data_IF_060995527975
#
_entry.id   IF_060995527975
#
_cell.length_a   1.000
_cell.length_b   1.000
_cell.length_c   1.000
_cell.angle_alpha   90.00
_cell.angle_beta   90.00
_cell.angle_gamma   90.00
#
_symmetry.space_group_name_H-M   'P 1'
#
loop_
_entity.id
_entity.type
_entity.pdbx_description
1 polymer ?
#
# COMPACT_ATOMS: atom_id res chain seq x y z
N UNK A 1 36.54 -43.35 60.13
CA UNK A 1 36.56 -43.67 58.30
C UNK A 1 36.96 -42.81 58.09
N UNK A 2 38.22 -42.22 56.95
CA UNK A 2 38.87 -41.27 56.41
C UNK A 2 38.74 -41.34 55.27
N UNK A 3 37.62 -39.78 54.74
CA UNK A 3 37.11 -40.02 53.66
C UNK A 3 37.95 -39.05 52.68
N UNK A 4 38.65 -39.34 51.83
CA UNK A 4 39.98 -38.92 50.82
C UNK A 4 38.83 -37.46 50.01
N UNK A 5 39.12 -36.28 49.92
CA UNK A 5 38.74 -35.27 49.07
C UNK A 5 39.53 -35.75 47.68
N UNK A 6 38.99 -35.52 46.71
CA UNK A 6 39.83 -36.06 45.19
C UNK A 6 38.85 -35.36 44.34
N UNK A 7 39.67 -34.89 43.32
CA UNK A 7 38.75 -34.04 41.77
C UNK A 7 38.51 -35.30 40.77
N UNK A 8 37.51 -35.70 39.96
CA UNK A 8 37.51 -36.26 39.10
C UNK A 8 38.05 -36.11 38.13
N UNK A 9 38.27 -36.73 36.87
CA UNK A 9 39.23 -36.40 35.55
C UNK A 9 38.69 -34.86 34.87
N UNK A 10 37.62 -34.42 34.82
CA UNK A 10 36.88 -33.49 34.61
C UNK A 10 36.65 -32.12 35.50
N UNK A 11 37.74 -32.43 36.66
CA UNK A 11 37.40 -31.42 37.40
C UNK A 11 36.85 -31.19 38.31
N UNK A 12 34.73 -32.27 38.71
CA UNK A 12 34.34 -32.21 39.51
C UNK A 12 34.83 -32.66 41.02
N UNK A 13 34.51 -31.85 41.79
CA UNK A 13 34.60 -32.03 43.19
C UNK A 13 34.24 -33.28 43.79
N UNK A 14 34.59 -34.21 44.47
CA UNK A 14 34.11 -35.34 45.35
C UNK A 14 34.67 -36.04 46.41
N UNK A 15 34.23 -36.36 47.33
CA UNK A 15 35.11 -37.45 48.73
C UNK A 15 34.76 -39.22 48.23
N UNK A 16 35.70 -39.46 48.74
CA UNK A 16 35.77 -40.99 48.10
C UNK A 16 36.06 -41.51 49.58
N UNK A 17 34.81 -42.35 50.41
CA UNK A 17 35.26 -43.39 51.55
C UNK A 17 34.88 -44.51 51.07
N UNK A 18 34.91 -44.98 52.55
CA UNK A 18 34.79 -47.09 52.41
C UNK A 18 33.51 -47.67 53.11
N UNK A 19 32.53 -48.06 53.07
CA UNK A 19 31.85 -48.79 53.85
C UNK A 19 32.08 -48.91 54.56
N UNK A 20 32.07 -49.01 55.97
CA UNK A 20 31.96 -50.20 57.55
C UNK A 20 31.57 -51.08 57.60
N UNK A 21 29.93 -51.24 56.66
CA UNK A 21 29.23 -52.69 56.70
C UNK A 21 29.83 -53.30 55.60
N UNK A 22 29.75 -52.83 54.57
CA UNK A 22 30.48 -53.84 53.07
C UNK A 22 31.37 -53.83 52.65
N UNK A 23 32.34 -53.09 52.95
CA UNK A 23 33.99 -52.83 52.12
C UNK A 23 33.38 -51.82 50.83
N UNK A 24 31.98 -51.41 50.51
CA UNK A 24 32.24 -50.71 49.19
C UNK A 24 32.28 -49.63 49.18
N UNK A 25 33.18 -49.31 48.13
CA UNK A 25 33.68 -47.66 47.58
C UNK A 25 32.10 -46.55 48.02
N UNK A 26 32.28 -45.77 48.60
CA UNK A 26 31.13 -44.24 48.64
C UNK A 26 31.83 -42.99 47.47
N UNK A 27 31.00 -42.98 46.93
CA UNK A 27 31.18 -41.67 46.60
C UNK A 27 30.32 -40.44 47.04
N UNK A 28 30.67 -39.44 47.48
CA UNK A 28 29.78 -38.14 47.37
C UNK A 28 29.97 -36.96 46.82
N UNK A 29 29.38 -36.38 45.67
CA UNK A 29 29.99 -35.30 44.61
C UNK A 29 29.41 -34.05 45.65
N UNK A 30 30.28 -33.07 45.65
CA UNK A 30 30.59 -31.71 46.30
C UNK A 30 31.49 -31.13 46.69
N UNK A 31 31.47 -29.99 46.95
CA UNK A 31 33.08 -29.45 47.55
C UNK A 31 32.91 -29.47 48.95
N UNK A 32 34.01 -29.76 49.49
CA UNK A 32 34.40 -29.67 50.98
C UNK A 32 35.26 -28.88 51.09
N UNK A 33 35.48 -28.03 52.29
CA UNK A 33 36.89 -27.60 52.98
C UNK A 33 37.96 -28.28 53.17
N UNK A 34 37.99 -29.74 52.82
CA UNK A 34 39.21 -30.94 52.66
C UNK A 34 39.54 -30.59 51.51
N UNK A 35 38.76 -30.04 50.36
CA UNK A 35 39.28 -29.81 48.80
C UNK A 35 40.14 -28.55 48.59
N UNK A 36 40.34 -27.80 50.23
CA UNK A 36 41.53 -26.53 50.03
C UNK A 36 42.57 -26.90 50.13
N UNK A 37 43.57 -26.56 48.88
CA UNK A 37 44.81 -27.10 48.74
C UNK A 37 44.95 -28.22 47.82
N UNK A 38 44.35 -28.79 47.26
CA UNK A 38 44.12 -29.68 46.11
C UNK A 38 44.20 -29.49 45.22
N UNK A 39 45.54 -29.98 44.25
CA UNK A 39 45.37 -29.58 42.69
C UNK A 39 44.38 -29.85 42.02
N UNK A 40 44.25 -29.15 41.14
CA UNK A 40 42.75 -29.41 40.20
C UNK A 40 43.55 -30.09 39.13
N UNK A 41 43.02 -30.95 38.49
CA UNK A 41 43.63 -31.68 37.42
C UNK A 41 43.30 -30.28 36.26
N UNK A 42 44.10 -30.31 35.39
CA UNK A 42 44.03 -29.12 34.36
C UNK A 42 42.91 -30.48 32.97
N UNK A 43 41.71 -30.15 32.80
CA UNK A 43 41.29 -30.44 31.61
C UNK A 43 41.22 -29.51 30.42
N UNK A 44 42.42 -30.32 29.86
CA UNK A 44 42.63 -30.32 28.76
C UNK A 44 41.48 -30.71 27.48
N UNK A 45 40.15 -30.25 27.38
CA UNK A 45 39.45 -31.12 25.92
C UNK A 45 40.02 -30.73 25.26
N UNK A 46 40.29 -31.90 24.46
CA UNK A 46 40.83 -31.70 22.63
C UNK A 46 40.06 -30.73 22.05
N UNK A 47 41.07 -29.35 21.80
CA UNK A 47 40.45 -28.39 20.62
C UNK A 47 40.04 -29.63 20.11
N UNK A 48 38.79 -29.10 19.16
CA UNK A 48 38.28 -29.46 18.08
C UNK A 48 39.56 -28.97 16.67
N UNK A 49 39.98 -29.77 15.78
CA UNK A 49 40.87 -29.28 14.87
C UNK A 49 40.24 -28.02 14.71
N UNK A 50 40.27 -26.72 14.76
CA UNK A 50 39.28 -25.66 13.70
C UNK A 50 40.34 -26.03 12.51
N UNK A 51 39.43 -26.25 11.63
CA UNK A 51 39.08 -25.53 10.26
C UNK A 51 39.28 -24.31 10.09
N UNK A 52 40.48 -24.22 9.69
CA UNK A 52 41.24 -22.54 9.37
C UNK A 52 41.25 -22.78 8.00
N UNK A 53 39.77 -22.52 7.35
CA UNK A 53 39.45 -22.14 6.13
C UNK A 53 38.12 -22.47 5.46
N UNK A 54 37.47 -22.09 6.07
CA UNK A 54 36.32 -21.60 5.45
C UNK A 54 36.32 -20.71 4.26
N UNK A 55 37.02 -21.72 3.43
CA UNK A 55 36.58 -21.11 1.67
C UNK A 55 35.26 -20.46 1.85
N UNK A 56 35.15 -19.12 1.89
CA UNK A 56 33.62 -18.19 1.63
C UNK A 56 32.83 -19.25 0.66
N UNK A 57 31.58 -19.54 1.01
CA UNK A 57 30.74 -20.68 0.02
C UNK A 57 30.67 -19.59 -1.32
N UNK A 58 31.00 -20.43 -2.29
CA UNK A 58 31.47 -20.00 -3.53
C UNK A 58 30.13 -19.32 -3.70
N UNK A 59 29.50 -17.60 -3.71
CA UNK A 59 28.70 -17.27 -4.15
C UNK A 59 28.25 -17.31 -5.42
N UNK A 60 26.97 -18.23 -6.07
CA UNK A 60 26.64 -17.97 -7.79
C UNK A 60 25.28 -17.42 -7.84
N UNK A 61 25.06 -16.98 -9.02
CA UNK A 61 23.90 -16.58 -9.12
C UNK A 61 23.42 -15.15 -8.52
N UNK A 62 22.24 -14.38 -8.89
CA UNK A 62 21.77 -13.27 -8.63
C UNK A 62 20.01 -13.16 -7.76
N UNK A 63 20.03 -13.19 -6.25
CA UNK A 63 18.95 -12.75 -5.78
C UNK A 63 17.80 -12.01 -6.42
N UNK A 64 16.25 -11.90 -6.41
CA UNK A 64 15.59 -10.79 -6.53
C UNK A 64 14.35 -11.34 -5.37
N UNK A 65 14.33 -10.26 -4.78
CA UNK A 65 13.27 -10.49 -3.80
C UNK A 65 11.97 -9.41 -4.20
N UNK A 66 10.84 -9.94 -3.93
CA UNK A 66 9.69 -8.82 -4.25
C UNK A 66 8.79 -8.84 -3.26
N UNK A 67 7.96 -7.94 -3.31
CA UNK A 67 6.90 -7.96 -2.40
C UNK A 67 5.92 -9.60 -2.20
N UNK A 68 5.16 -10.05 -3.64
CA UNK A 68 3.89 -10.37 -3.99
C UNK A 68 4.57 -11.98 -4.90
N UNK A 69 3.60 -13.10 -4.50
CA UNK A 69 3.97 -14.33 -5.01
C UNK A 69 3.83 -14.15 -6.87
N UNK A 70 2.94 -13.74 -7.37
CA UNK A 70 2.41 -13.14 -8.54
C UNK A 70 3.39 -12.42 -9.22
N UNK A 71 3.83 -11.17 -8.60
CA UNK A 71 4.72 -10.51 -8.80
C UNK A 71 6.60 -11.20 -9.25
N UNK A 72 6.79 -12.05 -8.20
CA UNK A 72 7.55 -13.18 -8.63
C UNK A 72 7.79 -13.79 -9.57
N UNK A 73 6.47 -14.46 -10.11
CA UNK A 73 6.24 -15.69 -11.18
C UNK A 73 6.62 -14.88 -12.48
N UNK A 74 5.88 -13.11 -12.43
CA UNK A 74 6.02 -12.21 -13.54
C UNK A 74 7.42 -12.06 -13.66
N UNK A 75 8.30 -11.43 -12.87
CA UNK A 75 9.56 -10.76 -12.88
C UNK A 75 10.54 -12.17 -13.56
N UNK A 76 10.18 -13.17 -12.61
CA UNK A 76 11.09 -14.48 -12.77
C UNK A 76 11.21 -15.00 -14.78
N UNK A 77 9.97 -14.52 -15.23
CA UNK A 77 9.52 -14.77 -16.78
C UNK A 77 10.65 -14.04 -17.53
N UNK A 78 11.33 -12.52 -16.96
CA UNK A 78 11.26 -11.94 -17.81
C UNK A 78 13.02 -11.64 -17.86
N UNK A 79 13.45 -12.33 -16.50
CA UNK A 79 15.01 -12.04 -16.32
C UNK A 79 15.58 -13.57 -16.52
N UNK A 80 14.96 -14.59 -16.77
CA UNK A 80 15.20 -15.73 -16.83
C UNK A 80 16.54 -16.21 -16.29
N UNK A 81 16.96 -17.45 -16.89
CA UNK A 81 18.18 -18.03 -16.20
C UNK A 81 19.18 -17.45 -15.69
N UNK A 82 19.36 -17.67 -14.23
CA UNK A 82 20.68 -16.84 -13.26
C UNK A 82 20.08 -16.09 -12.33
N UNK A 83 18.79 -15.52 -12.25
CA UNK A 83 18.20 -15.09 -11.14
C UNK A 83 17.36 -16.08 -10.24
N UNK A 84 17.81 -15.90 -9.16
CA UNK A 84 16.37 -16.87 -8.26
C UNK A 84 15.60 -15.88 -7.76
N UNK A 85 14.03 -16.16 -7.76
CA UNK A 85 13.20 -14.84 -7.34
C UNK A 85 12.53 -15.16 -6.43
N UNK A 86 12.44 -14.39 -5.18
CA UNK A 86 11.51 -14.83 -4.25
C UNK A 86 10.73 -13.80 -3.74
N UNK A 87 9.67 -13.69 -2.97
CA UNK A 87 8.84 -13.07 -2.04
C UNK A 87 8.82 -12.64 -0.76
N UNK A 88 8.76 -12.00 -0.32
CA UNK A 88 8.57 -11.80 1.49
C UNK A 88 7.44 -11.53 1.63
N UNK A 89 6.08 -11.60 0.83
CA UNK A 89 4.94 -11.79 1.31
C UNK A 89 4.42 -10.92 2.09
N UNK A 90 4.88 -9.04 1.33
CA UNK A 90 4.33 -7.90 2.42
C UNK A 90 5.41 -8.18 3.38
N UNK A 91 5.41 -7.22 4.52
CA UNK A 91 5.95 -6.86 5.68
C UNK A 91 6.45 -8.21 5.92
N UNK A 92 8.08 -7.97 6.64
CA UNK A 92 8.72 -9.20 7.06
C UNK A 92 9.19 -8.53 8.55
N UNK A 93 8.68 -7.64 8.66
CA UNK A 93 9.13 -6.87 10.61
C UNK A 93 7.51 -6.01 10.84
N UNK A 94 7.22 -6.07 11.94
CA UNK A 94 5.96 -5.23 12.17
C UNK A 94 6.67 -4.87 14.39
N UNK A 95 6.09 -3.69 14.31
CA UNK A 95 6.17 -3.01 15.87
C UNK A 95 5.23 -4.56 17.11
N UNK A 96 5.20 -4.82 17.73
CA UNK A 96 4.76 -5.47 19.03
C UNK A 96 3.38 -5.21 19.05
N UNK A 97 2.76 -5.80 19.04
CA UNK A 97 1.29 -5.24 19.41
C UNK A 97 0.73 -5.59 20.87
N UNK A 98 1.77 -5.84 21.61
CA UNK A 98 1.27 -6.12 23.24
C UNK A 98 1.76 -4.86 23.97
N UNK A 99 2.62 -4.13 23.65
CA UNK A 99 3.25 -3.21 24.11
C UNK A 99 3.52 -1.73 22.81
N UNK A 100 3.74 -0.82 23.16
CA UNK A 100 4.03 0.19 22.55
C UNK A 100 4.93 0.25 21.64
N UNK A 101 6.39 -0.14 21.88
CA UNK A 101 6.99 -0.69 20.99
C UNK A 101 8.04 0.45 20.34
N UNK A 102 7.75 1.72 20.65
CA UNK A 102 8.51 3.06 20.42
C UNK A 102 8.74 3.77 22.03
N UNK A 103 10.69 3.96 21.53
CA UNK A 103 11.14 4.35 22.61
C UNK A 103 10.95 5.81 22.90
N UNK A 104 10.09 6.75 23.72
CA UNK A 104 9.63 7.76 23.78
C UNK A 104 10.81 8.62 24.43
N UNK A 105 11.47 8.24 24.60
CA UNK A 105 12.71 8.74 25.66
C UNK A 105 13.86 9.22 24.36
N UNK A 106 13.87 8.06 24.53
CA UNK A 106 14.95 7.42 23.33
C UNK A 106 15.11 7.77 21.82
N UNK A 107 14.71 9.06 21.18
CA UNK A 107 14.53 9.55 19.82
C UNK A 107 13.26 8.72 19.07
N UNK A 108 12.37 8.00 19.65
CA UNK A 108 11.41 7.23 19.05
C UNK A 108 11.88 6.16 18.36
N UNK A 109 12.88 5.38 19.07
CA UNK A 109 13.26 4.15 18.39
C UNK A 109 12.71 3.23 18.46
N UNK A 110 12.03 2.71 17.51
CA UNK A 110 11.02 1.25 17.09
C UNK A 110 11.83 -0.12 17.43
N UNK A 111 10.97 -0.88 17.82
CA UNK A 111 11.70 -1.74 18.25
C UNK A 111 10.43 -2.97 17.68
N UNK A 112 11.07 -3.10 16.59
CA UNK A 112 10.51 -4.46 15.11
C UNK A 112 11.18 -5.39 15.71
N UNK A 113 10.12 -6.64 15.45
CA UNK A 113 10.10 -7.91 15.66
C UNK A 113 9.98 -8.47 14.14
N UNK A 114 10.27 -9.80 13.62
CA UNK A 114 9.62 -10.31 12.91
C UNK A 114 8.57 -11.49 13.43
N UNK A 115 6.86 -11.03 12.79
CA UNK A 115 6.18 -11.89 13.67
C UNK A 115 6.32 -13.56 13.01
N UNK A 116 5.77 -14.53 13.90
CA UNK A 116 5.98 -16.20 13.78
C UNK A 116 5.60 -16.46 12.63
N UNK A 117 4.62 -16.23 11.96
CA UNK A 117 4.30 -16.70 10.51
C UNK A 117 5.60 -16.20 9.75
N UNK A 118 6.27 -15.37 9.97
CA UNK A 118 7.07 -14.55 8.91
C UNK A 118 8.07 -15.45 9.02
N UNK A 119 8.77 -15.69 10.36
CA UNK A 119 10.04 -16.63 10.48
C UNK A 119 10.09 -17.49 9.38
N UNK A 120 9.50 -18.19 8.71
CA UNK A 120 10.16 -18.99 7.70
C UNK A 120 10.53 -18.48 6.27
N UNK A 121 9.37 -17.37 6.31
CA UNK A 121 10.02 -16.70 5.13
C UNK A 121 11.33 -16.16 5.00
N UNK A 122 11.70 -15.46 6.17
CA UNK A 122 12.76 -14.38 6.68
C UNK A 122 13.74 -15.79 6.66
N UNK A 123 13.70 -16.92 7.19
CA UNK A 123 15.07 -17.79 6.91
C UNK A 123 15.14 -18.26 5.84
N UNK A 124 14.13 -17.97 4.78
CA UNK A 124 14.55 -18.79 3.65
C UNK A 124 15.01 -17.60 2.84
N UNK A 125 14.64 -16.65 2.87
CA UNK A 125 15.62 -15.17 2.29
C UNK A 125 16.85 -14.97 2.82
N UNK A 126 17.20 -15.52 3.98
CA UNK A 126 18.60 -15.37 4.47
C UNK A 126 19.35 -16.35 4.07
N UNK A 127 19.27 -17.43 3.83
CA UNK A 127 19.30 -18.91 3.30
C UNK A 127 19.88 -18.18 2.01
N UNK A 128 18.85 -18.11 1.00
CA UNK A 128 19.11 -17.74 -0.42
C UNK A 128 20.05 -16.32 -0.44
N UNK A 129 20.09 -15.35 0.45
CA UNK A 129 21.30 -14.37 0.26
C UNK A 129 22.44 -14.68 0.68
N UNK A 130 22.79 -16.03 1.84
CA UNK A 130 24.20 -16.28 1.87
C UNK A 130 24.63 -17.07 0.76
N UNK A 131 23.48 -17.39 -0.25
CA UNK A 131 24.51 -18.02 -1.62
C UNK A 131 24.41 -17.15 -2.93
N UNK A 132 23.70 -16.43 -2.86
CA UNK A 132 23.75 -15.39 -4.10
C UNK A 132 25.07 -14.55 -4.21
N UNK A 133 25.04 -14.27 -5.43
CA UNK A 133 26.58 -13.23 -5.40
C UNK A 133 25.98 -11.91 -5.58
N UNK A 134 24.81 -11.15 -6.40
CA UNK A 134 24.40 -9.92 -5.79
C UNK A 134 22.70 -10.08 -5.63
N UNK A 135 22.09 -9.31 -4.49
CA UNK A 135 20.98 -9.07 -3.83
C UNK A 135 20.20 -7.84 -4.51
N UNK A 136 19.46 -8.07 -5.10
CA UNK A 136 18.17 -7.51 -5.83
C UNK A 136 17.11 -7.44 -4.99
N UNK A 137 16.68 -6.25 -4.53
CA UNK A 137 15.18 -5.69 -3.88
C UNK A 137 14.23 -5.12 -4.54
N UNK A 138 13.38 -5.67 -5.07
CA UNK A 138 12.57 -5.31 -6.38
C UNK A 138 10.95 -4.97 -5.83
N UNK A 139 10.83 -4.31 -4.27
CA UNK A 139 9.54 -3.83 -3.93
C UNK A 139 9.07 -2.46 -4.75
N UNK A 140 7.65 -2.43 -4.40
CA UNK A 140 7.34 -1.28 -4.94
C UNK A 140 7.63 -0.46 -5.06
N UNK A 141 6.78 0.93 -6.12
CA UNK A 141 8.40 1.95 -5.83
C UNK A 141 7.41 3.31 -4.69
N UNK A 142 7.06 2.80 -4.08
CA UNK A 142 6.20 3.67 -2.92
C UNK A 142 7.29 3.99 -1.36
N UNK A 143 7.42 4.49 -1.12
CA UNK A 143 7.14 4.53 0.24
C UNK A 143 7.40 3.39 1.45
N UNK A 144 6.08 2.45 1.34
CA UNK A 144 6.01 1.02 2.06
C UNK A 144 6.72 0.01 1.30
N UNK A 145 7.04 -0.02 -0.18
CA UNK A 145 8.16 -0.61 -0.96
C UNK A 145 9.36 -0.34 -0.11
N UNK A 146 9.53 1.08 -0.39
CA UNK A 146 11.30 1.17 0.40
C UNK A 146 11.38 0.62 1.66
N UNK A 147 9.93 0.58 2.70
CA UNK A 147 10.45 -0.10 3.98
C UNK A 147 10.48 -1.25 3.86
N UNK A 148 9.61 -1.50 3.14
CA UNK A 148 9.68 -3.41 3.21
C UNK A 148 11.26 -3.65 2.57
N UNK A 149 11.93 -3.14 1.60
CA UNK A 149 13.14 -3.48 1.29
C UNK A 149 14.09 -3.15 2.47
N UNK A 150 14.11 -2.05 2.81
CA UNK A 150 14.78 -1.95 4.47
C UNK A 150 14.60 -2.80 5.44
N UNK A 151 13.36 -2.73 5.82
CA UNK A 151 12.88 -4.37 6.71
C UNK A 151 13.79 -5.92 5.95
N UNK A 152 13.33 -5.86 4.80
CA UNK A 152 14.03 -7.28 4.19
C UNK A 152 15.37 -7.34 4.33
N UNK A 153 16.31 -6.63 4.04
CA UNK A 153 18.27 -6.38 4.47
C UNK A 153 18.34 -6.62 5.60
N UNK A 154 17.57 -5.82 6.62
CA UNK A 154 18.05 -5.87 7.66
C UNK A 154 17.57 -7.52 8.85
N UNK A 155 16.16 -8.13 8.42
CA UNK A 155 15.74 -8.99 9.30
C UNK A 155 16.36 -10.53 8.34
N UNK A 156 17.12 -10.06 7.35
CA UNK A 156 17.69 -11.24 6.52
C UNK A 156 18.67 -11.62 6.05
N UNK A 157 19.59 -10.39 7.38
CA UNK A 157 21.14 -10.13 7.26
C UNK A 157 21.97 -9.95 6.65
N UNK A 158 21.20 -9.40 5.07
CA UNK A 158 21.84 -8.92 3.56
C UNK A 158 23.16 -7.85 3.81
N UNK A 159 24.14 -8.39 3.15
CA UNK A 159 25.44 -7.62 3.31
C UNK A 159 24.76 -6.52 2.63
N UNK A 160 24.55 -5.05 3.31
CA UNK A 160 24.23 -3.71 2.23
C UNK A 160 25.48 -3.79 0.68
N UNK A 161 26.82 -4.07 0.79
CA UNK A 161 27.73 -3.67 -0.30
C UNK A 161 27.29 -4.50 -1.44
N UNK A 162 26.44 -5.73 -1.30
CA UNK A 162 25.79 -6.48 -2.13
C UNK A 162 23.93 -6.64 -2.71
N UNK A 163 23.87 -5.78 -2.39
CA UNK A 163 22.37 -5.22 -2.04
C UNK A 163 22.14 -3.77 -2.74
N UNK A 164 21.30 -4.24 -3.79
CA UNK A 164 21.05 -3.38 -5.21
C UNK A 164 19.28 -2.72 -4.51
N UNK A 165 18.62 -2.10 -4.58
CA UNK A 165 17.23 -1.44 -5.15
C UNK A 165 17.02 -0.89 -6.15
N UNK A 166 15.85 -1.81 -6.57
CA UNK A 166 15.59 -1.63 -8.20
C UNK A 166 14.07 -1.29 -8.24
N UNK A 167 13.56 -0.45 -9.17
CA UNK A 167 12.08 0.26 -9.13
C UNK A 167 11.87 0.08 -10.56
N UNK A 168 10.69 0.34 -10.66
CA UNK A 168 9.57 0.30 -11.93
C UNK A 168 8.41 0.38 -11.69
N UNK A 169 7.86 1.36 -12.57
CA UNK A 169 6.54 1.54 -12.57
C UNK A 169 5.48 0.74 -13.58
N UNK A 170 6.09 -0.11 -13.93
CA UNK A 170 5.22 -0.85 -14.74
C UNK A 170 6.20 -2.87 -15.03
N UNK A 171 5.41 -3.85 -15.11
CA UNK A 171 6.11 -4.69 -14.90
C UNK A 171 6.02 -5.63 -16.63
N UNK A 172 6.79 -4.65 -17.38
CA UNK A 172 7.08 -5.18 -19.05
C UNK A 172 8.30 -5.71 -18.71
N UNK A 173 8.49 -6.11 -19.93
CA UNK A 173 9.76 -6.71 -19.85
C UNK A 173 11.13 -6.03 -20.64
N UNK A 174 10.76 -4.53 -20.88
CA UNK A 174 11.46 -3.89 -20.93
C UNK A 174 12.11 -2.98 -19.73
N UNK A 175 11.01 -2.65 -19.67
CA UNK A 175 10.91 -1.96 -17.91
C UNK A 175 11.58 -2.53 -16.93
N UNK A 176 11.41 -4.00 -16.83
CA UNK A 176 12.46 -4.27 -15.67
C UNK A 176 13.64 -4.92 -16.00
N UNK A 177 13.72 -5.27 -17.31
CA UNK A 177 15.52 -4.97 -18.05
C UNK A 177 15.88 -3.99 -17.76
N UNK A 178 15.74 -2.92 -18.18
CA UNK A 178 16.17 -1.14 -17.93
C UNK A 178 16.35 -1.06 -16.35
N UNK A 179 15.61 -1.47 -15.32
CA UNK A 179 15.33 -1.13 -14.01
C UNK A 179 17.06 -1.87 -13.53
N UNK A 180 16.56 -3.10 -14.05
CA UNK A 180 18.11 -3.89 -13.30
C UNK A 180 19.71 -3.51 -14.01
N UNK A 181 19.18 -2.71 -14.92
CA UNK A 181 20.77 -1.71 -15.53
C UNK A 181 20.99 -0.60 -14.73
N UNK A 182 20.03 0.58 -14.16
CA UNK A 182 19.82 1.49 -13.41
C UNK A 182 19.37 1.40 -11.52
N UNK A 183 20.37 -0.04 -11.03
CA UNK A 183 20.15 -0.17 -9.55
C UNK A 183 20.54 1.03 -8.94
N UNK A 184 19.43 1.26 -7.72
CA UNK A 184 20.47 2.05 -6.56
C UNK A 184 20.34 1.91 -5.49
N UNK A 185 20.64 2.15 -4.19
CA UNK A 185 20.50 2.40 -2.67
C UNK A 185 19.20 2.37 -2.06
N UNK A 186 18.67 2.19 -1.31
CA UNK A 186 17.58 1.81 -0.56
C UNK A 186 17.80 3.52 0.17
N UNK A 187 16.57 4.43 -0.46
CA UNK A 187 16.07 5.77 -0.23
C UNK A 187 15.91 5.67 1.50
N UNK A 188 16.97 6.19 2.29
CA UNK A 188 16.58 6.52 3.32
C UNK A 188 15.65 7.05 3.94
N UNK A 189 15.33 8.32 3.59
CA UNK A 189 14.55 9.22 3.61
C UNK A 189 12.82 9.22 3.58
N UNK A 190 12.77 7.78 2.54
CA UNK A 190 11.55 7.36 2.00
C UNK A 190 11.68 6.78 3.52
N UNK A 191 12.09 5.73 4.03
CA UNK A 191 11.98 4.66 4.91
C UNK A 191 11.84 5.44 6.28
N UNK A 192 12.37 6.12 6.44
CA UNK A 192 11.96 7.26 7.28
C UNK A 192 10.86 7.91 7.60
N UNK A 193 10.27 8.81 6.45
CA UNK A 193 8.87 8.79 6.29
C UNK A 193 7.91 7.62 7.02
N UNK A 194 8.53 6.57 6.37
CA UNK A 194 7.27 5.58 6.58
C UNK A 194 7.02 4.84 8.35
N UNK A 195 8.63 5.38 8.51
CA UNK A 195 8.81 4.63 9.92
C UNK A 195 7.85 5.72 11.29
N UNK A 196 8.33 6.99 10.80
CA UNK A 196 7.99 8.13 11.13
C UNK A 196 6.06 7.85 10.93
N UNK A 197 5.51 7.96 10.13
CA UNK A 197 4.00 7.69 9.88
C UNK A 197 3.89 6.36 10.85
N UNK A 198 4.40 5.56 10.92
CA UNK A 198 4.11 4.01 11.56
C UNK A 198 4.19 4.38 13.13
N UNK A 199 5.48 4.95 13.27
CA UNK A 199 5.50 5.53 15.10
C UNK A 199 4.18 6.63 15.37
N UNK A 200 4.04 7.47 14.45
CA UNK A 200 2.57 8.58 14.51
C UNK A 200 1.26 7.76 14.77
N UNK A 201 1.55 6.40 13.93
CA UNK A 201 -0.12 5.75 14.00
C UNK A 201 -0.35 5.11 15.36
N UNK A 202 0.90 4.45 15.94
CA UNK A 202 1.22 3.84 16.82
C UNK A 202 0.99 4.67 18.05
N UNK A 203 1.95 5.62 18.16
CA UNK A 203 1.25 6.73 19.70
C UNK A 203 -0.49 7.05 19.84
N UNK A 204 -0.55 7.36 18.64
CA UNK A 204 -2.01 7.59 18.72
C UNK A 204 -3.22 6.61 18.79
N UNK A 205 -2.70 5.41 18.12
CA UNK A 205 -3.44 3.95 18.43
C UNK A 205 -3.55 3.67 19.68
N UNK A 206 -2.26 3.85 20.34
CA UNK A 206 -2.20 3.30 21.56
C UNK A 206 -2.47 4.08 22.68
N UNK A 207 -2.26 5.54 22.68
CA UNK A 207 -2.50 6.04 24.14
C UNK A 207 -4.34 6.09 23.97
N UNK A 208 -5.03 6.71 23.08
CA UNK A 208 -6.42 7.28 22.71
C UNK A 208 -7.33 5.97 22.49
N UNK A 209 -7.06 4.96 22.19
CA UNK A 209 -8.11 3.72 22.31
C UNK A 209 -8.61 3.12 23.65
N UNK A 210 -7.71 3.19 24.31
CA UNK A 210 -7.86 3.01 26.02
C UNK A 210 -8.53 4.19 26.49
N UNK A 211 -8.76 5.22 26.26
CA UNK A 211 -9.73 5.93 26.36
C UNK A 211 -11.25 6.16 25.96
N UNK A 212 -11.33 5.93 24.56
CA UNK A 212 -12.59 5.60 23.56
C UNK A 212 -13.16 4.24 24.21
N UNK A 213 -12.45 3.14 25.05
CA UNK A 213 -13.09 2.04 25.46
C UNK A 213 -13.79 2.25 27.02
N UNK A 214 -13.10 3.38 27.57
CA UNK A 214 -13.95 3.78 29.03
C UNK A 214 -14.61 4.73 28.71
N UNK A 215 -14.90 5.83 28.03
CA UNK A 215 -16.05 6.84 27.81
C UNK A 215 -16.80 6.46 26.39
N UNK A 216 -16.80 5.42 25.66
CA UNK A 216 -18.19 5.08 24.62
C UNK A 216 -18.07 3.57 24.83
N UNK A 217 -17.20 3.28 24.02
CA UNK A 217 -17.05 1.24 23.74
C UNK A 217 -16.48 0.90 24.35
N UNK A 218 -16.29 -0.04 24.46
CA UNK A 218 -15.05 -1.47 23.83
C UNK A 218 -14.79 -1.74 22.64
N UNK A 219 -13.48 -2.10 22.77
CA UNK A 219 -12.94 -2.60 21.11
C UNK A 219 -13.46 -1.61 19.90
N UNK A 220 -13.15 -0.18 20.51
CA UNK A 220 -13.00 0.64 19.45
C UNK A 220 -11.68 1.07 19.24
N UNK A 221 -11.36 1.27 17.65
CA UNK A 221 -10.10 2.29 17.46
C UNK A 221 -9.95 3.44 17.53
N UNK A 222 -8.52 4.37 18.18
CA UNK A 222 -8.50 5.62 17.35
C UNK A 222 -7.77 5.55 16.49
N UNK A 223 -7.72 6.15 15.27
CA UNK A 223 -6.61 6.61 14.06
C UNK A 223 -6.76 7.47 14.21
N UNK A 224 -5.69 8.30 13.11
CA UNK A 224 -5.44 9.91 12.93
C UNK A 224 -6.35 10.36 11.86
N UNK A 225 -6.09 9.51 11.23
CA UNK A 225 -6.63 9.20 9.15
C UNK A 225 -8.31 8.88 9.59
N UNK A 226 -8.84 7.62 10.12
CA UNK A 226 -9.82 7.31 10.40
C UNK A 226 -10.96 8.16 11.24
N UNK A 227 -10.29 8.64 12.46
CA UNK A 227 -11.17 9.85 12.89
C UNK A 227 -12.05 10.83 12.17
N UNK A 228 -10.63 11.74 11.13
CA UNK A 228 -11.31 12.69 10.19
C UNK A 228 -12.32 12.22 9.77
N UNK A 229 -11.78 10.87 8.66
CA UNK A 229 -13.35 10.38 8.13
C UNK A 229 -14.49 10.28 8.59
N UNK A 230 -14.32 9.96 9.58
CA UNK A 230 -16.00 9.52 10.35
C UNK A 230 -16.15 11.08 10.42
N UNK A 231 -15.64 11.84 11.17
CA UNK A 231 -16.17 13.08 11.52
C UNK A 231 -17.08 13.97 9.90
N UNK A 232 -16.19 13.44 8.91
CA UNK A 232 -16.70 14.23 7.76
C UNK A 232 -18.26 13.90 7.48
N UNK A 233 -18.43 12.33 7.49
CA UNK A 233 -19.89 11.61 7.94
C UNK A 233 -20.70 12.04 8.34
N UNK A 234 -20.25 12.12 9.87
CA UNK A 234 -20.93 12.95 10.79
C UNK A 234 -21.38 14.38 10.90
N UNK A 235 -20.27 15.11 9.90
CA UNK A 235 -21.32 16.55 9.89
C UNK A 235 -21.70 16.60 8.69
N UNK A 236 -21.58 15.46 7.63
CA UNK A 236 -22.87 15.32 6.37
C UNK A 236 -24.63 15.02 7.42
N UNK A 237 -24.10 14.17 8.23
CA UNK A 237 -25.74 13.90 8.46
C UNK A 237 -26.03 14.73 9.37
N UNK A 238 -25.08 15.34 10.03
CA UNK A 238 -25.99 16.58 11.16
C UNK A 238 -26.48 17.78 10.15
N UNK A 239 -26.23 17.93 8.85
CA UNK A 239 -25.87 19.00 8.15
C UNK A 239 -27.25 18.45 7.15
N UNK A 240 -27.62 17.48 7.11
CA UNK A 240 -28.82 16.55 6.85
C UNK A 240 -30.09 16.63 7.83
N UNK A 241 -30.07 16.85 9.28
CA UNK A 241 -30.91 16.15 10.13
C UNK A 241 -30.79 17.87 10.53
N UNK A 242 -30.16 19.03 10.34
CA UNK A 242 -30.42 20.06 10.60
C UNK A 242 -31.09 21.11 9.28
N UNK A 243 -31.44 20.31 8.35
CA UNK A 243 -31.82 20.43 6.90
C UNK A 243 -33.52 21.30 7.31
N UNK A 244 -33.82 22.48 7.29
CA UNK A 244 -35.02 23.06 7.27
C UNK A 244 -35.80 22.46 5.67
N UNK A 245 -36.44 21.63 5.77
CA UNK A 245 -37.15 22.25 4.16
C UNK A 245 -38.26 22.83 3.75
N UNK A 246 -38.01 23.49 2.29
CA UNK A 246 -38.67 24.75 2.43
C UNK A 246 -39.54 24.14 1.06
N UNK A 247 -40.76 24.38 1.31
CA UNK A 247 -41.66 24.38 -0.39
C UNK A 247 -41.22 25.58 -1.30
N UNK A 248 -41.23 24.65 -2.42
CA UNK A 248 -40.70 25.82 -3.60
C UNK A 248 -41.62 24.91 -4.84
N UNK A 249 -42.23 25.73 -5.70
CA UNK A 249 -42.55 25.17 -7.15
C UNK A 249 -41.87 26.02 -8.09
N UNK A 250 -42.25 25.01 -9.39
CA UNK A 250 -41.38 25.38 -10.76
C UNK A 250 -42.58 25.39 -11.67
N UNK A 251 -42.47 25.99 -12.52
CA UNK A 251 -43.78 26.57 -13.41
C UNK A 251 -42.91 26.19 -14.61
N UNK A 252 -43.47 25.48 -15.75
CA UNK A 252 -43.13 24.56 -16.86
C UNK A 252 -44.24 24.60 -17.93
N UNK A 253 -43.58 25.34 -19.10
CA UNK A 253 -44.52 25.13 -20.14
C UNK A 253 -44.01 23.88 -21.17
N UNK A 254 -44.94 23.82 -22.28
CA UNK A 254 -44.58 22.83 -23.22
C UNK A 254 -45.01 23.78 -23.89
N UNK A 255 -43.92 24.23 -25.25
CA UNK A 255 -44.11 25.03 -26.54
C UNK A 255 -43.50 24.58 -27.76
N UNK A 256 -44.18 24.93 -28.48
CA UNK A 256 -44.29 24.70 -30.28
C UNK A 256 -44.43 25.83 -31.09
N UNK A 257 -43.82 25.51 -32.22
CA UNK A 257 -43.92 26.39 -33.05
C UNK A 257 -45.13 26.60 -33.84
N UNK A 258 -45.71 27.80 -33.86
CA UNK A 258 -47.34 28.21 -33.96
C UNK A 258 -47.69 27.64 -35.55
N UNK A 259 -46.79 27.56 -36.40
CA UNK A 259 -47.06 26.46 -38.04
C UNK A 259 -47.56 24.93 -37.29
N UNK A 260 -46.94 24.49 -36.13
CA UNK A 260 -47.57 22.77 -36.03
C UNK A 260 -49.26 23.43 -35.33
N UNK A 261 -49.52 24.31 -35.56
CA UNK A 261 -50.87 24.38 -34.29
C UNK A 261 -51.82 23.13 -34.75
N UNK A 262 -52.43 22.99 -33.86
CA UNK A 262 -53.91 21.49 -34.42
C UNK A 262 -52.72 20.58 -34.52
N UNK A 263 -51.62 20.02 -35.33
CA UNK A 263 -51.41 19.03 -35.08
C UNK A 263 -51.28 17.93 -34.18
N UNK A 264 -52.11 16.60 -34.22
CA UNK A 264 -51.55 15.60 -33.17
C UNK A 264 -50.44 15.26 -32.49
N UNK A 265 -49.38 15.27 -33.39
CA UNK A 265 -48.20 15.13 -33.03
C UNK A 265 -47.42 16.43 -33.18
N UNK A 266 -46.59 17.09 -32.08
CA UNK A 266 -45.74 18.77 -32.55
C UNK A 266 -44.75 18.10 -31.88
N UNK A 267 -43.52 19.06 -32.66
CA UNK A 267 -42.04 18.80 -31.75
C UNK A 267 -42.79 19.90 -30.82
N UNK A 268 -41.73 19.73 -29.39
CA UNK A 268 -42.19 20.45 -28.34
C UNK A 268 -40.54 20.80 -27.65
N UNK A 269 -41.16 22.07 -26.67
CA UNK A 269 -39.68 22.38 -26.18
C UNK A 269 -40.66 22.67 -24.70
N UNK A 270 -39.66 22.39 -23.73
CA UNK A 270 -40.11 22.70 -22.26
C UNK A 270 -39.37 23.81 -21.84
N UNK A 271 -39.98 24.80 -21.87
CA UNK A 271 -39.77 26.34 -21.25
C UNK A 271 -39.92 26.26 -19.80
N UNK A 272 -39.21 26.64 -18.80
CA UNK A 272 -39.30 27.57 -17.48
C UNK A 272 -39.21 28.39 -17.18
N UNK A 273 -40.84 28.90 -16.10
CA UNK A 273 -40.31 30.05 -15.66
C UNK A 273 -39.62 30.60 -14.47
N UNK A 274 -39.05 31.80 -15.22
CA UNK A 274 -37.65 32.57 -15.40
C UNK A 274 -37.68 33.91 -14.32
N UNK A 275 -38.68 34.88 -14.52
CA UNK A 275 -38.92 35.83 -14.37
C UNK A 275 -40.07 36.69 -14.68
N UNK A 276 -40.77 37.14 -13.40
CA UNK A 276 -41.82 37.94 -13.54
C UNK A 276 -41.60 39.63 -13.93
N UNK A 277 -41.66 40.66 -14.24
CA UNK A 277 -41.26 41.78 -14.48
C UNK A 277 -39.93 42.26 -13.85
N UNK A 278 -38.86 41.17 -14.17
CA UNK A 278 -37.76 41.60 -13.97
C UNK A 278 -36.68 40.74 -12.84
N UNK A 279 -37.90 40.73 -11.94
CA UNK A 279 -37.67 39.58 -10.61
C UNK A 279 -37.84 38.39 -10.51
N UNK A 280 -37.01 37.66 -9.59
CA UNK A 280 -37.65 36.01 -9.22
C UNK A 280 -38.34 36.21 -8.51
N UNK A 281 -39.93 35.49 -9.30
CA UNK A 281 -40.97 34.89 -8.15
C UNK A 281 -40.83 34.31 -7.10
N UNK A 282 -41.08 34.33 -6.14
CA UNK A 282 -41.08 33.44 -5.15
C UNK A 282 -42.34 32.54 -5.39
N UNK A 283 -41.97 31.43 -5.86
CA UNK A 283 -43.11 30.45 -5.75
C UNK A 283 -42.98 29.02 -4.65
N UNK A 284 -43.62 29.62 -3.31
CA UNK A 284 -43.30 28.84 -2.09
C UNK A 284 -44.76 28.10 -1.69
N UNK A 285 -45.75 27.79 -2.77
CA UNK A 285 -47.10 27.38 -2.43
C UNK A 285 -47.76 27.77 -3.60
N UNK A 286 -48.82 26.55 -3.70
CA UNK A 286 -49.59 26.78 -4.62
C UNK A 286 -50.69 28.06 -5.14
N UNK A 287 -51.15 28.48 -3.48
CA UNK A 287 -51.62 29.74 -3.60
C UNK A 287 -50.72 31.52 -4.39
N UNK A 288 -49.72 30.89 -4.67
CA UNK A 288 -48.19 31.88 -4.83
C UNK A 288 -48.22 31.44 -6.39
N UNK A 289 -48.63 30.27 -6.70
CA UNK A 289 -48.48 29.93 -8.46
C UNK A 289 -49.84 30.00 -8.89
N UNK A 290 -50.44 29.80 -8.38
CA UNK A 290 -52.01 29.51 -9.32
C UNK A 290 -52.38 30.93 -9.86
N UNK A 291 -52.21 32.18 -9.69
CA UNK A 291 -52.11 33.48 -10.09
C UNK A 291 -50.87 33.89 -11.55
N UNK A 292 -49.60 33.26 -11.77
CA UNK A 292 -48.84 32.90 -12.48
C UNK A 292 -49.55 31.78 -13.80
N UNK A 293 -50.03 30.91 -12.89
CA UNK A 293 -50.46 29.60 -13.65
C UNK A 293 -51.56 29.88 -14.61
N UNK A 294 -52.77 30.99 -14.30
CA UNK A 294 -53.82 31.02 -14.88
C UNK A 294 -53.37 32.30 -15.80
N UNK A 295 -52.32 32.98 -15.91
CA UNK A 295 -51.86 34.23 -16.78
C UNK A 295 -51.02 33.24 -17.89
N UNK A 296 -50.98 32.29 -17.34
CA UNK A 296 -49.68 31.63 -18.44
C UNK A 296 -50.27 30.66 -19.20
N UNK A 297 -51.33 30.09 -18.42
CA UNK A 297 -52.54 29.46 -19.70
C UNK A 297 -53.01 29.81 -20.98
N UNK A 298 -53.21 31.06 -20.54
CA UNK A 298 -54.09 32.50 -22.07
C UNK A 298 -53.07 33.20 -22.31
N UNK A 299 -51.82 33.37 -21.89
CA UNK A 299 -50.75 33.97 -22.86
C UNK A 299 -50.55 33.69 -24.31
N UNK A 300 -49.83 35.06 -24.73
CA UNK A 300 -49.56 34.35 -26.19
C UNK A 300 -47.75 34.14 -26.16
N UNK A 301 -47.07 33.07 -26.91
CA UNK A 301 -45.92 33.38 -26.33
C UNK A 301 -44.80 33.75 -27.40
N UNK A 302 -43.86 34.10 -27.32
CA UNK A 302 -42.99 35.21 -28.00
C UNK A 302 -41.83 34.46 -27.50
N UNK A 303 -41.09 34.67 -28.83
CA UNK A 303 -39.42 34.34 -28.60
C UNK A 303 -39.04 35.61 -28.37
N UNK A 304 -37.95 35.85 -26.84
CA UNK A 304 -37.63 37.61 -26.53
C UNK A 304 -36.63 36.93 -26.68
N UNK A 305 -35.13 36.60 -27.21
CA UNK A 305 -34.25 36.28 -26.94
C UNK A 305 -33.75 34.88 -27.42
N UNK A 306 -32.27 35.08 -28.73
CA UNK A 306 -31.69 33.43 -28.74
C UNK A 306 -30.11 33.64 -28.76
N UNK A 307 -29.78 33.21 -27.61
CA UNK A 307 -28.45 33.10 -27.67
C UNK A 307 -27.97 32.07 -27.94
N UNK A 308 -26.78 31.81 -29.19
CA UNK A 308 -26.01 31.09 -29.67
C UNK A 308 -24.56 30.99 -29.01
N UNK A 309 -24.30 29.47 -28.30
CA UNK A 309 -22.89 29.43 -28.01
C UNK A 309 -22.42 28.10 -28.33
N UNK A 310 -20.93 28.25 -28.51
CA UNK A 310 -20.33 27.30 -28.89
C UNK A 310 -19.53 26.86 -27.20
N UNK A 311 -20.04 25.59 -27.11
CA UNK A 311 -19.16 24.95 -25.83
C UNK A 311 -17.92 23.96 -26.13
N UNK A 312 -17.08 24.17 -25.90
CA UNK A 312 -16.02 23.02 -25.74
C UNK A 312 -15.71 22.54 -24.59
N UNK A 313 -15.59 20.97 -24.40
CA UNK A 313 -15.18 20.05 -23.39
C UNK A 313 -14.05 19.45 -23.69
N UNK A 314 -13.14 19.40 -23.04
CA UNK A 314 -12.01 19.34 -22.95
C UNK A 314 -11.94 17.47 -22.51
N UNK A 315 -11.02 16.75 -22.81
CA UNK A 315 -11.22 14.91 -22.37
C UNK A 315 -10.56 15.05 -21.18
N UNK A 316 -11.12 14.02 -20.38
CA UNK A 316 -10.64 13.63 -18.79
C UNK A 316 -9.52 13.59 -18.56
N UNK A 317 -8.23 14.15 -17.53
CA UNK A 317 -7.29 13.29 -17.26
C UNK A 317 -7.07 11.70 -16.62
N UNK A 318 -5.92 11.25 -17.31
CA UNK A 318 -5.61 9.76 -17.14
C UNK A 318 -6.00 9.82 -15.57
N UNK A 319 -5.75 8.38 -15.24
CA UNK A 319 -6.69 8.27 -14.00
C UNK A 319 -5.42 8.08 -12.84
N UNK A 320 -5.38 8.74 -11.61
CA UNK A 320 -4.87 8.67 -10.41
C UNK A 320 -5.27 7.44 -9.57
N UNK A 321 -4.98 7.22 -8.42
CA UNK A 321 -5.56 6.47 -7.78
C UNK A 321 -6.93 6.92 -7.24
N UNK A 322 -7.60 8.05 -6.76
CA UNK A 322 -8.36 8.63 -6.58
C UNK A 322 -9.32 8.75 -7.27
N UNK A 323 -9.10 9.18 -8.95
CA UNK A 323 -10.52 9.42 -9.86
C UNK A 323 -11.08 7.64 -10.22
N UNK A 324 -9.24 6.56 -10.32
CA UNK A 324 -9.96 5.63 -10.82
C UNK A 324 -10.70 4.83 -9.71
N UNK A 325 -10.77 5.29 -8.31
CA UNK A 325 -11.62 4.95 -7.16
C UNK A 325 -13.00 5.35 -7.70
N UNK A 326 -13.13 6.60 -8.16
CA UNK A 326 -14.15 7.36 -7.81
C UNK A 326 -14.89 6.61 -9.00
N UNK A 327 -14.38 6.40 -10.59
CA UNK A 327 -15.31 6.21 -11.81
C UNK A 327 -15.23 4.49 -11.43
N UNK A 328 -14.68 4.13 -10.76
CA UNK A 328 -15.10 2.52 -10.32
C UNK A 328 -16.34 2.48 -9.61
N UNK A 329 -16.71 3.68 -8.47
CA UNK A 329 -17.56 3.21 -7.56
C UNK A 329 -18.52 4.17 -8.84
N UNK A 330 -18.66 5.03 -9.63
CA UNK A 330 -19.72 5.44 -9.86
C UNK A 330 -20.42 5.10 -11.17
N UNK A 331 -19.30 4.30 -11.92
CA UNK A 331 -19.69 2.82 -13.66
C UNK A 331 -19.99 1.69 -13.28
N UNK A 332 -19.00 1.21 -12.10
CA UNK A 332 -19.08 -0.36 -11.77
C UNK A 332 -19.85 -0.76 -10.55
N UNK A 333 -20.39 0.00 -10.04
CA UNK A 333 -20.62 0.27 -8.45
C UNK A 333 -19.50 -1.17 -7.34
N UNK A 334 -18.28 -0.48 -7.89
CA UNK A 334 -17.07 -1.21 -7.11
C UNK A 334 -16.61 -0.48 -5.81
N UNK A 335 -16.77 -0.84 -4.43
CA UNK A 335 -16.20 -0.22 -3.64
C UNK A 335 -14.77 -0.04 -3.59
N UNK A 336 -13.48 0.99 -2.95
CA UNK A 336 -12.55 0.81 -2.91
C UNK A 336 -11.38 -0.27 -2.88
N UNK A 337 -11.97 -0.84 -1.88
CA UNK A 337 -11.29 -2.16 -1.46
C UNK A 337 -11.24 -3.27 -2.92
N UNK A 338 -12.56 -2.71 -3.65
CA UNK A 338 -12.49 -4.20 -4.57
C UNK A 338 -11.93 -3.37 -5.73
N UNK A 339 -11.59 -2.28 -5.82
CA UNK A 339 -11.28 -1.54 -7.19
C UNK A 339 -9.70 -1.82 -6.78
N UNK A 340 -9.14 -1.22 -5.82
CA UNK A 340 -7.61 -1.45 -5.91
C UNK A 340 -7.01 -3.36 -5.71
N UNK A 341 -7.85 -4.09 -4.97
CA UNK A 341 -7.67 -5.71 -4.97
C UNK A 341 -7.65 -5.79 -6.77
N UNK A 342 -8.44 -5.36 -7.54
CA UNK A 342 -8.38 -5.84 -9.29
C UNK A 342 -7.49 -5.30 -9.74
N UNK A 343 -6.99 -3.74 -9.51
CA UNK A 343 -5.72 -3.07 -9.99
C UNK A 343 -4.43 -3.54 -9.46
N UNK A 344 -4.47 -4.08 -8.14
CA UNK A 344 -3.00 -5.35 -8.29
C UNK A 344 -2.75 -5.87 -8.92
N UNK A 345 -3.73 -6.59 -9.02
CA UNK A 345 -3.97 -8.32 -9.56
C UNK A 345 -3.43 -7.43 -11.28
N UNK A 346 -4.29 -6.77 -11.66
CA UNK A 346 -3.77 -6.02 -13.46
C UNK A 346 -2.45 -5.64 -13.62
N UNK A 347 -1.57 -4.93 -12.54
CA UNK A 347 -0.44 -4.47 -12.32
C UNK A 347 0.66 -5.81 -12.05
N UNK A 348 0.27 -6.63 -11.01
CA UNK A 348 1.41 -7.80 -10.40
C UNK A 348 1.24 -8.78 -11.61
N UNK A 349 0.48 -9.02 -12.26
CA UNK A 349 0.19 -9.89 -13.74
C UNK A 349 -1.10 -10.60 -14.05
N UNK A 350 -1.81 -10.72 -15.01
CA UNK A 350 -2.78 -11.72 -14.89
C UNK A 350 -2.80 -12.85 -15.90
N UNK A 351 -2.61 -13.72 -15.44
CA UNK A 351 -2.39 -15.18 -16.58
C UNK A 351 -3.76 -15.31 -17.50
N UNK A 352 -2.60 -15.04 -18.71
CA UNK A 352 -3.36 -14.81 -20.06
C UNK A 352 -3.88 -16.27 -20.84
N UNK A 353 -3.15 -17.06 -20.29
CA UNK A 353 -3.07 -18.48 -21.35
C UNK A 353 -2.01 -18.66 -22.01
N UNK A 354 -1.83 -18.04 -23.37
CA UNK A 354 -0.47 -18.75 -24.14
C UNK A 354 0.09 -17.60 -23.97
N UNK A 355 -0.02 -16.21 -23.71
CA UNK A 355 0.81 -15.55 -23.67
C UNK A 355 1.30 -15.38 -22.35
N UNK A 356 0.92 -16.12 -21.26
CA UNK A 356 1.31 -16.35 -20.15
C UNK A 356 1.11 -15.14 -18.84
N UNK A 357 1.61 -15.00 -17.97
CA UNK A 357 1.85 -13.86 -16.96
C UNK A 357 1.85 -12.72 -17.14
N UNK A 358 1.16 -11.53 -17.22
CA UNK A 358 1.49 -10.75 -18.05
C UNK A 358 0.43 -9.43 -17.53
N UNK A 359 1.26 -7.71 -17.38
CA UNK A 359 0.91 -7.04 -16.25
C UNK A 359 0.31 -5.72 -17.28
N UNK A 360 -0.89 -6.02 -17.04
CA UNK A 360 -1.82 -4.93 -18.02
C UNK A 360 -2.07 -3.14 -17.80
N UNK A 361 -1.93 -2.85 -16.40
CA UNK A 361 -1.46 -1.25 -16.19
C UNK A 361 -0.36 -1.31 -15.59
N UNK A 362 -0.12 0.44 -15.32
CA UNK A 362 0.84 0.69 -14.53
C UNK A 362 0.89 1.17 -12.97
N UNK A 363 1.39 1.16 -12.47
CA UNK A 363 1.47 1.27 -11.22
C UNK A 363 -0.02 1.97 -10.68
N UNK A 364 -1.01 1.12 -9.55
CA UNK A 364 -1.98 1.50 -9.11
C UNK A 364 -2.33 2.63 -8.10
N UNK A 365 -1.20 2.64 -7.21
CA UNK A 365 -1.14 3.79 -6.20
C UNK A 365 0.07 5.30 -6.40
N UNK A 366 -0.64 6.05 -7.59
CA UNK A 366 -0.17 6.92 -8.38
C UNK A 366 -1.08 8.24 -7.95
N UNK A 367 -0.36 9.75 -8.14
CA UNK A 367 -1.03 10.75 -7.46
C UNK A 367 -0.55 11.74 -9.04
N UNK A 368 -0.05 11.27 -9.75
CA UNK A 368 0.59 11.45 -11.31
C UNK A 368 -0.46 11.30 -12.46
N UNK A 369 -0.72 12.35 -13.02
CA UNK A 369 -1.57 12.44 -14.29
C UNK A 369 -0.28 12.33 -15.33
N UNK A 370 0.35 11.96 -15.49
CA UNK A 370 1.56 12.01 -16.42
C UNK A 370 1.53 10.99 -17.50
N UNK A 371 1.72 10.70 -18.76
CA UNK A 371 1.97 9.68 -19.48
C UNK A 371 3.16 9.49 -20.03
N UNK A 372 3.70 8.34 -20.08
CA UNK A 372 5.12 8.24 -21.09
C UNK A 372 4.80 8.58 -22.72
N UNK A 373 5.75 9.27 -23.22
CA UNK A 373 5.78 8.99 -24.74
C UNK A 373 5.47 8.31 -25.57
N UNK A 374 5.44 7.29 -25.19
CA UNK A 374 5.40 5.55 -25.60
C UNK A 374 4.21 5.17 -25.91
N UNK A 375 3.06 5.20 -24.73
CA UNK A 375 2.05 5.36 -24.28
C UNK A 375 0.92 6.53 -25.07
N UNK A 376 1.68 7.95 -24.96
CA UNK A 376 0.81 8.36 -25.98
C UNK A 376 0.46 7.97 -27.23
N UNK A 377 1.87 7.67 -27.96
CA UNK A 377 1.85 7.30 -29.22
C UNK A 377 1.00 5.89 -29.59
N UNK A 378 1.28 5.09 -28.61
CA UNK A 378 -0.27 3.77 -28.66
C UNK A 378 -1.07 4.30 -28.78
N UNK A 379 -1.54 5.21 -27.82
CA UNK A 379 -3.20 5.45 -27.47
C UNK A 379 -3.53 6.31 -28.71
N UNK A 380 -2.37 7.21 -29.90
CA UNK A 380 -2.74 7.91 -30.30
C UNK A 380 -2.75 7.12 -31.61
N UNK A 381 -2.01 6.03 -32.13
CA UNK A 381 -2.13 5.20 -33.24
C UNK A 381 -3.03 4.46 -32.96
N UNK A 382 -3.99 3.66 -31.55
CA UNK A 382 -5.02 3.42 -31.23
C UNK A 382 -6.42 4.15 -31.88
N UNK A 383 -6.82 5.00 -31.67
CA UNK A 383 -7.25 6.04 -32.00
C UNK A 383 -7.61 6.50 -33.32
N UNK A 384 -6.66 6.45 -33.96
CA UNK A 384 -6.55 6.76 -35.57
C UNK A 384 -7.12 5.47 -35.99
N UNK A 385 -6.43 4.35 -35.67
CA UNK A 385 -7.19 2.91 -36.42
C UNK A 385 -8.28 2.83 -36.23
N UNK A 386 -8.87 3.29 -35.22
CA UNK A 386 -10.11 2.60 -34.33
C UNK A 386 -11.42 3.46 -34.71
N UNK A 387 -10.79 4.44 -34.43
CA UNK A 387 -12.00 5.78 -34.35
C UNK A 387 -11.74 6.83 -35.71
N UNK A 388 -10.61 6.91 -36.11
CA UNK A 388 -10.49 7.75 -37.56
C UNK A 388 -9.84 8.90 -36.99
N UNK A 389 -8.76 9.84 -38.24
CA UNK A 389 -8.12 10.58 -38.11
C UNK A 389 -8.27 11.85 -37.11
N UNK A 390 -10.02 11.97 -37.71
CA UNK A 390 -10.20 13.68 -37.26
C UNK A 390 -10.12 13.28 -35.66
N UNK A 391 -10.48 11.97 -35.13
CA UNK A 391 -10.61 11.76 -33.44
C UNK A 391 -9.47 11.98 -32.58
N UNK A 392 -8.07 12.03 -33.74
CA UNK A 392 -6.59 11.88 -33.12
C UNK A 392 -6.21 13.63 -32.77
N UNK A 393 -6.07 13.96 -31.55
CA UNK A 393 -5.60 15.21 -30.93
C UNK A 393 -4.21 15.67 -31.95
N UNK A 394 -4.58 16.82 -32.54
CA UNK A 394 -3.37 17.75 -33.45
C UNK A 394 -1.72 17.14 -32.36
N UNK A 395 -1.84 17.74 -31.22
CA UNK A 395 -0.71 17.34 -30.70
C UNK A 395 -1.56 16.40 -29.00
N UNK A 396 -0.72 15.88 -28.50
CA UNK A 396 -0.55 15.12 -27.13
C UNK A 396 -0.96 15.85 -26.09
N UNK A 397 -2.28 15.26 -25.84
CA UNK A 397 -2.62 15.71 -24.21
C UNK A 397 -1.49 16.19 -23.03
N UNK A 398 -1.33 17.44 -22.64
CA UNK A 398 -0.52 17.32 -21.46
C UNK A 398 -1.46 17.40 -20.21
N UNK A 399 -1.31 16.82 -19.24
CA UNK A 399 -1.63 16.83 -17.94
C UNK A 399 -0.94 17.48 -16.90
N UNK A 400 -0.94 18.20 -16.14
CA UNK A 400 -0.50 18.85 -14.86
C UNK A 400 -0.86 18.11 -13.88
N UNK A 401 0.62 17.58 -12.85
CA UNK A 401 -0.07 17.18 -11.62
C UNK A 401 0.05 18.11 -10.42
N UNK A 402 -1.60 18.08 -10.02
CA UNK A 402 -1.53 19.34 -9.11
C UNK A 402 -0.90 19.41 -7.59
N UNK A 403 -0.32 17.88 -7.26
CA UNK A 403 -0.02 17.64 -6.20
C UNK A 403 1.54 18.58 -6.17
N UNK A 404 1.99 19.26 -4.62
CA UNK A 404 3.38 19.18 -4.88
C UNK A 404 4.00 18.89 -4.00
N UNK A 405 4.12 17.83 -3.67
CA UNK A 405 4.41 16.22 -2.92
C UNK A 405 4.74 14.89 -3.92
N UNK A 406 3.70 15.30 -5.06
CA UNK A 406 3.86 13.97 -6.26
C UNK A 406 5.49 13.71 -6.31
N UNK A 407 5.80 12.49 -6.21
CA UNK A 407 6.73 12.01 -7.33
C UNK A 407 6.82 12.23 -8.31
N UNK A 408 7.07 13.07 -8.81
CA UNK A 408 6.94 13.41 -10.17
C UNK A 408 7.48 12.28 -11.47
N UNK A 409 7.99 11.15 -10.99
CA UNK A 409 8.74 9.66 -11.36
C UNK A 409 7.26 8.97 -11.44
N UNK A 410 6.12 9.25 -10.78
CA UNK A 410 4.80 7.88 -11.40
C UNK A 410 4.18 8.27 -12.40
N UNK A 411 4.00 7.49 -13.37
CA UNK A 411 2.73 6.93 -14.28
C UNK A 411 1.58 6.30 -14.16
#
# INVERSE_FOLDING_TARGET
>A
MDPKPEFAANGSPGTRGVCPVCGGTIYKPGYTAAHEGLEKPVVTRPKKKSQEAESEPRRAGKLVVVESPAKAKTIGKYLGRGYTVKSSVGHVRDLLKSRLSVDVENEFAPEYRVPNDKRKTVNDLKAAAAKAKEIYLATDPDREGEAIAWHVLESAEMEPGRTKRVVFHEITKKAVQEAFNHPREIDMDRVEAQQARRILDRLVGYNLSPLLWRKVRGRLSAGRVQSVAVRLVVEREREIESFVTEEYWSLEAELSQEKYAGEAERPFFRAKFHKFEGETPKLDSQAAVQPHLDALQKAAWTVGEVKLGQRQRRPAAPFTTSTLQQEASRQLNFGTSKTMRLAQQLYEGTDLGEEGTVGLITYMRTDSVTVSAEAQEEARAYIGKKFGAEYVPATPPVYKTRSKTAQEAHE
#
